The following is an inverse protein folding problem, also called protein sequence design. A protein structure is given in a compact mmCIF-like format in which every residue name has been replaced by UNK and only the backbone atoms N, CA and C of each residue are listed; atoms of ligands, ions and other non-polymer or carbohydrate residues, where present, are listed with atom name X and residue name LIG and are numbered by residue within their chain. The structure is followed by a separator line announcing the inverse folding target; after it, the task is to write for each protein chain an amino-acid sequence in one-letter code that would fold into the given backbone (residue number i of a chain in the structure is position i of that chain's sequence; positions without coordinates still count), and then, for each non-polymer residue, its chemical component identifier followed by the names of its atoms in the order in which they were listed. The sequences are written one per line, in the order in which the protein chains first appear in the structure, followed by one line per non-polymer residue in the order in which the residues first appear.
data_IF_663722286713
#
_entry.id   IF_663722286713
#
_cell.length_a   1.000
_cell.length_b   1.000
_cell.length_c   1.000
_cell.angle_alpha   90.00
_cell.angle_beta   90.00
_cell.angle_gamma   90.00
#
_symmetry.space_group_name_H-M   'P 1'
#
loop_
_entity.id
_entity.type
_entity.pdbx_description
1 polymer ?
#
# COMPACT_ATOMS: atom_id res chain seq x y z
N UNK A 1 8.29 0.13 24.57
CA UNK A 1 7.87 -0.74 23.43
C UNK A 1 8.42 -0.51 22.26
N UNK A 2 8.95 -1.60 21.30
CA UNK A 2 9.97 -1.50 20.75
C UNK A 2 8.81 -0.78 19.38
N UNK A 3 9.56 -0.11 18.37
CA UNK A 3 8.72 0.79 17.30
C UNK A 3 9.46 0.23 16.06
N UNK A 4 8.81 -0.43 14.88
CA UNK A 4 8.98 -0.83 13.86
C UNK A 4 8.47 0.08 12.83
N UNK A 5 9.84 0.71 12.21
CA UNK A 5 9.52 1.53 11.10
C UNK A 5 9.38 0.59 9.56
N UNK A 6 7.90 0.94 8.74
CA UNK A 6 7.99 0.04 7.62
C UNK A 6 7.89 1.05 6.47
N UNK A 7 7.33 0.69 4.92
CA UNK A 7 7.39 1.32 4.13
C UNK A 7 6.09 0.33 3.69
N UNK A 8 4.89 1.43 2.92
CA UNK A 8 4.01 0.52 2.59
C UNK A 8 3.64 1.48 0.73
N UNK A 9 3.61 0.15 -0.12
CA UNK A 9 3.17 0.73 -1.84
C UNK A 9 1.50 0.77 -1.97
N UNK A 10 1.25 1.54 -1.94
CA UNK A 10 -0.14 1.58 -2.45
C UNK A 10 -0.17 1.55 -4.04
N UNK A 11 -0.23 0.38 -4.56
CA UNK A 11 0.04 0.41 -6.12
C UNK A 11 -1.27 0.04 -6.96
N UNK A 12 -1.58 1.56 -7.53
CA UNK A 12 -2.76 2.11 -8.49
C UNK A 12 -2.77 1.70 -9.79
N UNK A 13 -3.29 1.15 -10.70
CA UNK A 13 -3.69 0.46 -12.08
C UNK A 13 -5.17 1.17 -12.45
N UNK A 14 -5.20 1.93 -12.94
CA UNK A 14 -6.56 2.07 -13.65
C UNK A 14 -7.47 3.09 -12.23
N UNK A 15 -7.73 2.69 -11.91
CA UNK A 15 -9.25 2.85 -10.40
C UNK A 15 -9.32 1.74 -9.62
N UNK A 16 -7.81 0.82 -10.13
CA UNK A 16 -8.16 -0.21 -8.60
C UNK A 16 -6.25 -0.41 -8.04
N UNK A 17 -6.64 -0.72 -6.62
CA UNK A 17 -5.07 -1.06 -5.91
C UNK A 17 -5.14 -1.99 -5.85
N UNK A 18 -3.55 -2.59 -5.50
CA UNK A 18 -3.17 -3.99 -5.14
C UNK A 18 -3.23 -4.29 -3.73
N UNK A 19 -3.64 -5.29 -3.07
CA UNK A 19 -4.06 -5.98 -1.93
C UNK A 19 -3.46 -7.13 -1.89
N UNK A 20 -3.03 -7.46 -0.85
CA UNK A 20 -1.83 -9.39 -0.89
C UNK A 20 -2.44 -9.66 0.71
N UNK A 21 -2.55 -10.98 1.17
CA UNK A 21 -2.99 -11.45 1.56
C UNK A 21 -1.98 -11.82 2.34
N UNK A 22 -1.88 -11.83 3.50
CA UNK A 22 -0.51 -12.59 4.80
C UNK A 22 -0.72 -14.04 4.43
N UNK A 23 0.08 -14.60 4.34
CA UNK A 23 0.22 -15.73 4.01
C UNK A 23 1.17 -17.01 5.22
N UNK A 24 1.35 -16.16 5.94
CA UNK A 24 1.96 -16.97 7.59
C UNK A 24 2.00 -15.69 8.70
N UNK A 25 2.54 -16.38 9.61
CA UNK A 25 3.18 -15.85 10.99
C UNK A 25 1.53 -15.47 11.65
N UNK A 26 1.75 -14.04 12.38
CA UNK A 26 0.84 -13.41 13.31
C UNK A 26 0.16 -12.70 12.38
N UNK A 27 -1.26 -12.60 12.37
CA UNK A 27 -2.15 -11.84 11.04
C UNK A 27 -2.23 -12.51 9.69
N UNK A 28 -1.94 -13.75 9.91
CA UNK A 28 -2.32 -14.57 8.74
C UNK A 28 -3.56 -14.90 8.03
N UNK A 29 -3.75 -14.32 6.73
CA UNK A 29 -5.01 -14.42 6.04
C UNK A 29 -5.54 -12.99 6.36
N UNK A 30 -5.01 -11.94 7.02
CA UNK A 30 -5.87 -10.92 6.79
C UNK A 30 -4.98 -10.05 5.84
N UNK A 31 -5.01 -8.92 5.31
CA UNK A 31 -4.92 -8.32 4.05
C UNK A 31 -3.88 -6.90 4.18
N UNK A 32 -3.39 -6.73 3.78
CA UNK A 32 -2.29 -5.55 3.69
C UNK A 32 -1.80 -4.69 2.44
N UNK A 33 -1.27 -4.04 2.71
CA UNK A 33 -0.55 -3.25 1.46
C UNK A 33 0.69 -4.09 1.35
N UNK A 34 1.61 -4.01 0.04
CA UNK A 34 2.55 -4.80 0.27
C UNK A 34 3.65 -3.66 0.30
N UNK A 35 5.27 -3.80 1.20
CA UNK A 35 5.88 -3.58 1.80
C UNK A 35 6.94 -4.37 2.57
N UNK A 36 7.16 -3.29 3.55
CA UNK A 36 8.03 -4.29 4.68
C UNK A 36 9.08 -3.01 5.42
N UNK A 37 9.75 -3.73 6.43
CA UNK A 37 10.73 -2.98 7.29
C UNK A 37 11.85 -2.15 6.13
N UNK A 38 11.72 -0.93 7.59
CA UNK A 38 13.26 -0.34 6.34
C UNK A 38 14.18 -0.88 6.98
N UNK A 39 15.50 -0.56 6.29
CA UNK A 39 17.14 -0.79 7.14
C UNK A 39 17.67 0.55 7.48
N UNK A 40 18.64 0.02 8.29
CA UNK A 40 19.27 0.86 8.94
C UNK A 40 20.05 1.81 8.09
N UNK A 41 19.74 3.42 8.01
CA UNK A 41 20.21 3.91 6.50
C UNK A 41 19.20 4.38 5.35
N UNK A 42 18.64 3.54 5.01
CA UNK A 42 17.59 3.29 4.64
C UNK A 42 16.17 4.71 4.16
N UNK A 43 16.40 5.81 2.64
CA UNK A 43 15.50 6.79 2.79
C UNK A 43 14.01 5.22 2.39
N UNK A 44 12.97 5.98 3.28
CA UNK A 44 11.91 5.70 3.02
C UNK A 44 11.44 4.50 1.84
N UNK A 45 11.58 5.69 0.50
CA UNK A 45 11.71 5.22 -0.99
C UNK A 45 12.49 4.40 -1.46
N UNK A 46 13.40 4.24 -0.72
CA UNK A 46 14.43 3.54 -1.77
C UNK A 46 14.13 1.93 -0.76
N UNK A 47 13.81 1.90 0.23
CA UNK A 47 13.33 0.96 1.32
C UNK A 47 12.10 0.04 0.41
N UNK A 48 11.09 1.12 0.00
CA UNK A 48 10.05 0.88 -0.58
C UNK A 48 10.07 0.24 -1.95
N UNK A 49 10.99 0.74 -2.55
CA UNK A 49 11.56 0.02 -3.65
C UNK A 49 11.93 -1.70 -4.08
N UNK A 50 13.04 -1.51 -2.85
CA UNK A 50 13.96 -3.08 -2.53
C UNK A 50 12.48 -3.52 -1.93
N UNK A 51 11.78 -3.49 -1.41
CA UNK A 51 10.69 -4.40 -1.02
C UNK A 51 10.01 -5.17 -1.90
N UNK A 52 9.40 -4.43 -2.61
CA UNK A 52 8.48 -4.30 -3.79
C UNK A 52 9.04 -5.34 -4.90
N UNK A 53 10.85 -5.19 -5.02
CA UNK A 53 11.33 -5.91 -5.73
C UNK A 53 11.46 -7.72 -5.13
N UNK A 54 12.11 -7.23 -3.54
CA UNK A 54 11.86 -9.03 -3.34
C UNK A 54 10.51 -9.52 -3.34
N UNK A 55 9.69 -8.72 -2.66
CA UNK A 55 7.92 -9.69 -2.31
C UNK A 55 7.62 -10.15 -3.42
N UNK A 56 7.26 -9.06 -4.72
CA UNK A 56 6.16 -8.83 -5.99
C UNK A 56 7.50 -8.92 -7.35
N UNK A 57 8.65 -9.10 -7.51
CA UNK A 57 9.30 -9.13 -8.30
C UNK A 57 9.19 -8.36 -9.56
N UNK A 58 8.88 -7.04 -8.81
CA UNK A 58 8.10 -5.92 -9.40
C UNK A 58 8.97 -4.61 -9.39
N UNK A 59 9.21 -3.79 -10.07
CA UNK A 59 9.58 -2.10 -10.69
C UNK A 59 8.45 -1.70 -10.42
N UNK A 60 8.57 -0.33 -9.34
CA UNK A 60 7.66 0.03 -9.21
C UNK A 60 7.86 1.84 -9.26
N UNK A 61 7.31 2.59 -9.58
CA UNK A 61 7.16 4.19 -9.73
C UNK A 61 6.58 4.70 -8.34
N UNK A 62 7.75 5.51 -7.21
CA UNK A 62 6.88 6.22 -6.46
C UNK A 62 6.08 7.43 -6.69
N UNK A 63 4.68 7.49 -7.30
CA UNK A 63 4.70 9.01 -7.97
C UNK A 63 4.12 10.14 -6.61
N UNK A 64 3.88 9.39 -5.55
CA UNK A 64 3.99 10.74 -4.21
C UNK A 64 3.86 9.99 -2.84
N UNK A 65 3.98 10.95 -2.12
CA UNK A 65 3.84 10.71 -0.49
C UNK A 65 2.39 11.00 -0.08
N UNK A 66 2.22 9.58 0.20
CA UNK A 66 0.46 9.59 0.53
C UNK A 66 0.36 10.44 2.20
N UNK A 67 0.83 9.08 3.23
CA UNK A 67 0.56 9.51 4.76
C UNK A 67 1.72 8.69 5.54
N UNK A 68 1.95 9.03 6.41
CA UNK A 68 2.34 8.08 8.00
C UNK A 68 1.67 7.65 8.91
N UNK A 69 1.58 6.47 9.16
CA UNK A 69 0.43 5.88 10.07
C UNK A 69 1.17 5.11 11.09
N UNK A 70 0.70 5.67 12.49
CA UNK A 70 1.23 5.47 13.45
C UNK A 70 0.35 3.80 14.44
N UNK A 71 0.69 2.95 14.78
CA UNK A 71 -0.73 2.06 15.60
C UNK A 71 0.40 1.42 16.05
N UNK A 72 -0.79 1.39 17.40
CA UNK A 72 0.20 0.82 18.71
C UNK A 72 -0.96 -0.78 18.48
N UNK A 73 0.66 -2.14 17.94
CA UNK A 73 0.10 -3.37 18.06
C UNK A 73 0.21 -3.52 19.50
N UNK A 74 -0.42 -4.91 20.60
CA UNK A 74 0.12 -5.36 21.34
C UNK A 74 1.31 -5.24 21.71
N UNK A 75 2.38 -5.90 20.69
CA UNK A 75 3.79 -6.08 21.01
C UNK A 75 4.29 -5.23 20.97
N UNK A 76 4.50 -4.04 19.94
CA UNK A 76 5.03 -3.19 19.19
C UNK A 76 4.06 -1.65 18.70
N UNK A 77 4.80 -0.66 18.55
CA UNK A 77 4.46 0.45 17.82
C UNK A 77 5.19 0.34 16.12
N UNK A 78 3.57 0.34 15.61
CA UNK A 78 3.86 0.49 14.30
C UNK A 78 4.22 1.62 13.50
N UNK A 79 5.13 2.21 12.62
CA UNK A 79 5.12 3.43 12.05
C UNK A 79 5.22 3.08 10.29
N UNK A 80 4.25 3.36 9.50
CA UNK A 80 3.92 2.96 8.41
C UNK A 80 4.12 3.95 7.15
N UNK A 81 4.98 4.68 6.46
CA UNK A 81 5.19 5.28 5.71
C UNK A 81 4.67 4.99 4.05
N UNK A 82 3.57 5.75 3.68
CA UNK A 82 2.83 5.11 3.08
C UNK A 82 2.85 5.53 0.98
N UNK A 83 3.10 5.19 0.04
CA UNK A 83 3.39 5.44 -1.19
C UNK A 83 2.52 5.31 -2.46
N UNK A 84 2.05 6.34 -2.60
CA UNK A 84 0.99 5.87 -4.49
C UNK A 84 1.93 5.77 -4.83
N UNK A 85 1.83 4.28 -5.45
CA UNK A 85 2.76 4.35 -6.62
C UNK A 85 2.51 3.56 -8.40
N UNK A 86 2.80 3.40 -9.10
CA UNK A 86 2.34 2.74 -10.19
C UNK A 86 3.32 1.42 -11.01
N UNK A 87 3.07 0.62 -11.56
CA UNK A 87 4.04 -0.41 -12.15
C UNK A 87 4.73 0.04 -13.15
N UNK A 88 6.29 0.11 -13.11
CA UNK A 88 7.12 0.38 -14.24
C UNK A 88 6.89 -0.71 -15.41
N UNK A 89 6.44 -1.92 -14.67
CA UNK A 89 6.25 -3.19 -15.74
C UNK A 89 4.66 -4.28 -15.64
N UNK A 90 4.99 -5.14 -16.22
CA UNK A 90 3.87 -5.39 -15.93
C UNK A 90 3.73 -6.92 -15.03
N UNK A 91 5.00 -7.42 -14.91
CA UNK A 91 5.17 -8.59 -14.15
C UNK A 91 4.92 -8.66 -12.32
N UNK A 92 4.12 -9.12 -11.96
CA UNK A 92 3.79 -9.47 -10.47
C UNK A 92 3.94 -11.03 -9.76
N UNK A 93 4.70 -11.09 -8.98
CA UNK A 93 5.09 -12.08 -8.38
C UNK A 93 4.78 -12.32 -7.27
N UNK A 94 3.81 -12.73 -6.83
CA UNK A 94 3.76 -13.42 -5.37
C UNK A 94 4.71 -14.42 -4.85
N UNK A 95 5.56 -13.78 -3.83
CA UNK A 95 6.54 -14.41 -3.04
C UNK A 95 6.66 -15.23 -2.02
N UNK A 96 5.97 -14.20 -0.97
CA UNK A 96 5.52 -14.43 0.52
C UNK A 96 3.93 -14.14 0.73
N UNK A 97 2.89 -13.59 -0.19
CA UNK A 97 1.52 -13.68 0.10
C UNK A 97 0.74 -14.69 -0.27
N UNK A 98 -0.10 -15.60 0.37
CA UNK A 98 -0.66 -16.27 -0.19
C UNK A 98 -2.16 -16.37 -1.51
N UNK A 99 -2.27 -14.87 -1.52
CA UNK A 99 -3.05 -14.54 -2.25
C UNK A 99 -3.48 -12.79 -2.47
N UNK A 100 -3.61 -11.86 -3.52
CA UNK A 100 -3.80 -10.87 -4.02
C UNK A 100 -4.89 -10.68 -5.14
N UNK A 101 -5.19 -9.56 -4.49
CA UNK A 101 -6.17 -8.92 -5.38
C UNK A 101 -6.26 -7.46 -5.66
N UNK A 102 -6.94 -7.15 -6.90
CA UNK A 102 -6.60 -5.78 -7.17
C UNK A 102 -8.60 -5.47 -7.00
N UNK A 103 -8.39 -4.25 -6.30
CA UNK A 103 -9.69 -3.74 -5.28
C UNK A 103 -9.66 -1.88 -5.97
N UNK A 104 -11.07 -1.93 -6.47
CA UNK A 104 -12.00 -0.96 -6.90
C UNK A 104 -12.44 -0.34 -5.77
N UNK A 105 -12.54 0.92 -5.90
CA UNK A 105 -12.97 2.25 -5.25
C UNK A 105 -14.50 1.71 -4.29
N UNK A 106 -15.13 1.03 -4.38
CA UNK A 106 -16.31 0.10 -4.06
C UNK A 106 -15.89 -0.92 -3.50
N UNK A 107 -15.06 -1.54 -3.56
CA UNK A 107 -14.35 -3.12 -2.91
C UNK A 107 -13.40 -3.07 -1.88
N UNK A 108 -13.35 -1.81 -1.62
CA UNK A 108 -11.83 -1.41 -0.42
C UNK A 108 -12.19 -2.15 0.56
N UNK A 109 -13.59 -2.52 1.23
CA UNK A 109 -14.29 -3.21 2.26
C UNK A 109 -14.32 -4.81 2.30
N UNK A 110 -13.50 -5.27 1.20
CA UNK A 110 -13.92 -6.59 0.52
C UNK A 110 -13.56 -7.71 1.05
N UNK A 111 -12.02 -7.23 1.87
CA UNK A 111 -10.95 -7.44 2.63
C UNK A 111 -11.02 -7.34 3.80
N UNK A 112 -10.28 -8.19 4.71
CA UNK A 112 -10.43 -7.26 6.17
C UNK A 112 -8.72 -7.87 6.45
N UNK A 113 -8.63 -6.33 6.03
CA UNK A 113 -7.51 -5.43 6.26
C UNK A 113 -6.61 -5.32 7.57
N UNK A 114 -5.55 -5.58 8.18
CA UNK A 114 -4.56 -5.38 8.96
C UNK A 114 -4.86 -3.72 9.49
N UNK A 115 -4.80 -3.58 10.99
CA UNK A 115 -5.44 -2.17 11.84
C UNK A 115 -4.98 -1.39 10.92
N UNK A 116 -3.54 -1.42 10.99
CA UNK A 116 -2.75 -0.11 10.12
C UNK A 116 -3.77 0.57 9.31
N UNK A 117 -3.30 -0.70 8.12
CA UNK A 117 -3.51 -0.39 6.45
C UNK A 117 -5.02 -0.30 6.46
N UNK A 118 -6.03 -0.25 7.50
CA UNK A 118 -7.19 -0.16 7.86
C UNK A 118 -7.29 1.57 7.51
N UNK A 119 -6.53 2.15 8.30
CA UNK A 119 -6.34 3.67 8.35
C UNK A 119 -6.15 4.27 7.30
N UNK A 120 -5.12 3.97 5.83
CA UNK A 120 -5.44 4.95 5.28
C UNK A 120 -6.50 4.47 4.06
N UNK A 121 -7.69 3.50 4.23
CA UNK A 121 -8.67 3.85 3.13
C UNK A 121 -9.61 4.82 3.12
N UNK A 122 -9.44 5.97 3.74
CA UNK A 122 -10.29 7.00 3.67
C UNK A 122 -9.91 8.13 2.43
N UNK A 123 -8.51 7.74 2.91
CA UNK A 123 -7.24 8.42 1.80
C UNK A 123 -7.78 8.05 0.51
N UNK A 124 -7.74 6.34 0.41
CA UNK A 124 -7.69 5.73 -1.37
C UNK A 124 -9.20 5.87 -2.11
N UNK A 125 -10.54 5.88 -0.82
CA UNK A 125 -11.32 6.49 -1.94
C UNK A 125 -11.79 7.97 -2.36
N UNK A 126 -10.58 9.07 -1.63
CA UNK A 126 -10.46 9.71 -2.25
C UNK A 126 -9.60 10.08 -3.60
N UNK A 127 -8.37 9.07 -3.75
CA UNK A 127 -7.67 9.10 -4.75
C UNK A 127 -8.28 8.37 -6.13
N UNK A 128 -8.84 7.73 -5.90
CA UNK A 128 -9.35 6.75 -6.68
C UNK A 128 -10.90 7.15 -7.38
N UNK A 129 -11.26 8.59 -6.83
CA UNK A 129 -12.38 8.27 -7.65
C UNK A 129 -12.74 9.50 -9.26
N UNK A 130 -13.20 8.81 -10.10
CA UNK A 130 -13.08 8.63 -11.78
C UNK A 130 -12.61 10.23 -11.95
N UNK A 131 -13.08 11.37 -11.46
CA UNK A 131 -12.82 12.71 -11.53
C UNK A 131 -11.32 12.85 -11.56
N UNK A 132 -10.82 12.27 -10.64
CA UNK A 132 -9.18 12.54 -9.88
C UNK A 132 -8.09 12.45 -10.74
N UNK A 133 -8.62 11.35 -11.33
CA UNK A 133 -7.26 11.03 -11.99
C UNK A 133 -7.20 11.51 -13.74
N UNK A 134 -8.28 12.68 -13.84
CA UNK A 134 -7.75 13.23 -14.90
C UNK A 134 -7.04 14.43 -14.61
N UNK A 135 -6.11 14.54 -13.67
CA UNK A 135 -6.12 15.64 -13.15
C UNK A 135 -6.41 17.17 -13.01
N UNK A 136 -6.35 17.62 -13.05
CA UNK A 136 -6.98 18.89 -13.24
C UNK A 136 -7.85 19.53 -13.02
N UNK A 137 -9.00 19.33 -13.60
CA UNK A 137 -9.30 19.55 -14.29
C UNK A 137 -10.45 20.36 -13.90
N UNK A 138 -10.77 20.25 -13.80
CA UNK A 138 -11.51 20.72 -13.97
C UNK A 138 -11.82 20.85 -13.57
N UNK A 139 -12.04 20.99 -13.53
CA UNK A 139 -12.70 21.75 -13.18
C UNK A 139 -13.24 21.29 -12.66
N UNK A 140 -13.46 21.19 -12.50
CA UNK A 140 -13.90 20.68 -12.04
C UNK A 140 -14.28 20.73 -11.64
N UNK A 141 -14.98 21.13 -11.92
CA UNK A 141 -15.26 20.44 -11.42
C UNK A 141 -16.16 20.08 -11.22
N UNK A 142 -16.34 20.45 -10.58
CA UNK A 142 -16.92 20.11 -10.07
C UNK A 142 -16.99 19.47 -9.78
N UNK A 143 -17.12 19.32 -9.40
CA UNK A 143 -17.57 18.67 -8.83
C UNK A 143 -17.44 18.64 -8.13
#
# INVERSE_FOLDING_TARGET
MKTIEVVAAIIRKGDKIFATQRGYGDWKDWWEFPGGKMEPGETPEAALVREIREELDAAIRIDRYLTTIDWDYPQFHLTMHCYLCSLSGEALHLNEHEAARWLGRDELDAVRWLPADWQILPLLADALRPDSSDGPTFPECTK
#
